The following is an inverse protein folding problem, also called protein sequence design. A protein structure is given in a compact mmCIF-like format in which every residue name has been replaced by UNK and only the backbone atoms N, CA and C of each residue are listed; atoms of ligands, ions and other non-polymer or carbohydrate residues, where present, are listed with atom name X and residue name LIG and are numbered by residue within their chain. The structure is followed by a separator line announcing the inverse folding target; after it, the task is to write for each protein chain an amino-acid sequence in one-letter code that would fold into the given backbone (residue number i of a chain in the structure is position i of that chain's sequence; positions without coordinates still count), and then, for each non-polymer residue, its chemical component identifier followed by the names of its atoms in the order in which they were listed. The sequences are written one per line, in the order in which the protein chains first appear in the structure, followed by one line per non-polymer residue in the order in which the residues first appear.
data_IF_030783866280
#
_entry.id   IF_030783866280
#
_cell.length_a   1.000
_cell.length_b   1.000
_cell.length_c   1.000
_cell.angle_alpha   90.00
_cell.angle_beta   90.00
_cell.angle_gamma   90.00
#
_symmetry.space_group_name_H-M   'P 1'
#
loop_
_entity.id
_entity.type
_entity.pdbx_description
1 polymer ?
#
# COMPACT_ATOMS: atom_id res chain seq x y z
N UNK A 1 -3.69 -43.01 6.61
CA UNK A 1 -3.42 -42.15 6.85
C UNK A 1 -2.39 -41.57 6.38
N UNK A 2 -2.87 -40.17 5.85
CA UNK A 2 -1.70 -39.32 4.58
C UNK A 2 -0.98 -38.24 6.01
N UNK A 3 0.06 -38.49 6.32
CA UNK A 3 0.13 -36.96 7.50
C UNK A 3 0.57 -36.33 6.21
N UNK A 4 -0.22 -35.04 6.41
CA UNK A 4 0.19 -33.45 5.72
C UNK A 4 1.33 -33.35 5.84
N UNK A 5 2.54 -33.37 5.24
CA UNK A 5 3.62 -32.59 5.74
C UNK A 5 3.25 -31.16 5.45
N UNK A 6 3.28 -30.50 6.49
CA UNK A 6 3.42 -29.05 7.32
C UNK A 6 4.17 -28.04 6.11
N UNK A 7 3.37 -27.34 5.08
CA UNK A 7 4.67 -26.73 4.11
C UNK A 7 5.52 -25.77 5.36
N UNK A 8 6.61 -26.02 5.26
CA UNK A 8 7.01 -24.75 6.30
C UNK A 8 6.95 -23.28 5.45
N UNK A 9 6.39 -22.65 5.68
CA UNK A 9 5.56 -21.29 4.94
C UNK A 9 7.22 -20.16 4.79
N UNK A 10 7.83 -20.46 6.57
CA UNK A 10 8.83 -19.69 7.28
C UNK A 10 10.17 -20.26 6.14
N UNK A 11 10.23 -21.52 6.19
CA UNK A 11 11.26 -21.81 5.45
C UNK A 11 11.29 -21.35 4.04
N UNK A 12 10.49 -21.55 3.39
CA UNK A 12 10.65 -21.00 1.98
C UNK A 12 10.34 -19.43 1.33
N UNK A 13 9.70 -19.28 2.32
CA UNK A 13 10.22 -17.16 2.51
C UNK A 13 11.06 -16.75 2.81
N UNK A 14 12.44 -17.80 3.35
CA UNK A 14 13.50 -16.95 3.82
C UNK A 14 14.27 -17.54 2.82
N UNK A 15 14.37 -18.20 1.49
CA UNK A 15 14.90 -18.88 0.80
C UNK A 15 14.62 -17.97 -1.02
N UNK A 16 13.64 -16.97 -0.76
CA UNK A 16 12.82 -15.92 -1.79
C UNK A 16 13.86 -15.03 -2.19
N UNK A 17 14.27 -14.45 -3.61
CA UNK A 17 15.24 -13.45 -3.69
C UNK A 17 14.42 -12.50 -3.69
N UNK A 18 15.30 -11.19 -3.53
CA UNK A 18 14.73 -9.81 -3.40
C UNK A 18 13.80 -9.55 -4.71
N UNK A 19 12.74 -8.86 -4.52
CA UNK A 19 11.30 -8.87 -5.65
C UNK A 19 11.08 -9.90 -6.26
N UNK A 20 11.03 -11.32 -5.56
CA UNK A 20 10.43 -12.36 -6.01
C UNK A 20 8.94 -12.37 -5.75
N UNK A 21 7.84 -13.12 -6.10
CA UNK A 21 6.21 -13.44 -5.60
C UNK A 21 6.12 -14.47 -6.03
N UNK A 22 5.69 -15.30 -5.14
CA UNK A 22 5.22 -16.67 -5.07
C UNK A 22 3.35 -16.46 -4.45
N UNK A 23 2.67 -17.84 -5.49
CA UNK A 23 1.20 -17.86 -5.56
C UNK A 23 0.97 -19.02 -4.98
N UNK A 24 0.12 -19.07 -3.56
CA UNK A 24 -0.65 -20.04 -3.22
C UNK A 24 -1.47 -20.40 -3.59
N UNK A 25 -2.15 -21.05 -4.43
CA UNK A 25 -3.70 -21.19 -4.70
C UNK A 25 -4.33 -22.25 -4.37
N UNK A 26 -5.73 -21.74 -4.37
CA UNK A 26 -6.75 -22.49 -3.66
C UNK A 26 -6.85 -22.56 -1.97
N UNK A 27 -6.33 -21.65 -1.15
CA UNK A 27 -6.01 -21.50 -0.13
C UNK A 27 -7.16 -21.06 0.72
N UNK A 28 -7.23 -21.08 2.17
CA UNK A 28 -8.62 -20.62 3.10
C UNK A 28 -8.41 -19.68 3.83
N UNK A 29 -9.07 -18.82 4.24
CA UNK A 29 -9.01 -17.61 5.30
C UNK A 29 -7.80 -18.35 6.37
N UNK A 30 -8.43 -19.44 6.77
CA UNK A 30 -7.36 -20.01 8.15
C UNK A 30 -5.99 -19.88 7.81
N UNK A 31 -5.58 -20.35 6.57
CA UNK A 31 -4.10 -20.94 5.93
C UNK A 31 -3.64 -19.60 5.88
N UNK A 32 -4.58 -17.95 5.24
CA UNK A 32 -3.98 -16.62 5.42
C UNK A 32 -3.18 -16.14 6.93
N UNK A 33 -4.21 -16.28 7.72
CA UNK A 33 -4.28 -16.22 9.12
C UNK A 33 -2.83 -17.37 9.91
N UNK A 34 -2.75 -18.19 9.54
CA UNK A 34 -1.54 -18.96 10.10
C UNK A 34 -0.60 -18.59 9.23
N UNK A 35 -0.01 -18.14 8.48
CA UNK A 35 0.69 -17.44 7.81
C UNK A 35 1.64 -16.27 8.26
N UNK A 36 0.25 -15.39 7.83
CA UNK A 36 0.37 -14.07 8.72
C UNK A 36 0.82 -13.75 10.42
N UNK A 37 0.67 -15.12 11.20
CA UNK A 37 0.91 -15.12 12.45
C UNK A 37 2.51 -16.02 12.85
N UNK A 38 2.35 -16.56 11.38
CA UNK A 38 3.76 -17.65 11.22
C UNK A 38 5.46 -16.40 11.26
N UNK A 39 4.64 -15.43 10.16
CA UNK A 39 5.72 -14.55 9.51
C UNK A 39 5.82 -13.56 10.49
N UNK A 40 4.95 -13.10 11.21
CA UNK A 40 4.86 -11.75 12.62
C UNK A 40 4.94 -10.51 11.43
N UNK A 41 5.31 -9.92 12.40
CA UNK A 41 5.83 -8.42 11.83
C UNK A 41 7.38 -8.04 10.88
N UNK A 42 7.24 -9.36 10.18
CA UNK A 42 8.41 -9.83 9.41
C UNK A 42 8.91 -8.53 8.13
N UNK A 43 9.96 -7.32 8.72
CA UNK A 43 9.70 -6.54 7.56
C UNK A 43 10.28 -7.48 6.15
N UNK A 44 10.18 -7.00 4.85
CA UNK A 44 10.75 -6.72 3.67
C UNK A 44 9.42 -7.75 3.15
N UNK A 45 8.38 -8.11 3.90
CA UNK A 45 7.71 -9.15 2.56
C UNK A 45 6.09 -8.11 2.32
N UNK A 46 5.40 -8.51 1.99
CA UNK A 46 4.30 -8.03 1.77
C UNK A 46 3.18 -9.98 1.28
N UNK A 47 1.94 -9.74 2.00
CA UNK A 47 1.43 -10.56 2.05
C UNK A 47 -0.30 -10.22 2.18
N UNK A 48 -0.86 -10.77 0.72
CA UNK A 48 -2.11 -10.20 0.48
C UNK A 48 -2.83 -11.87 -0.05
N UNK A 49 -4.20 -11.52 0.63
CA UNK A 49 -5.51 -13.07 0.07
C UNK A 49 -6.98 -12.35 -0.45
N UNK A 50 -6.86 -12.75 -1.81
CA UNK A 50 -8.34 -12.49 -2.65
C UNK A 50 -9.17 -13.44 -2.28
N UNK A 51 -9.00 -14.23 -1.31
CA UNK A 51 -10.58 -15.13 -0.86
C UNK A 51 -10.19 -16.59 -1.47
N UNK A 52 -9.11 -16.54 -2.10
CA UNK A 52 -8.81 -18.41 -2.47
C UNK A 52 -7.44 -18.30 -2.83
N UNK A 53 -6.85 -17.14 -2.93
CA UNK A 53 -5.16 -17.62 -3.32
C UNK A 53 -4.18 -16.34 -2.38
N UNK A 54 -3.57 -16.91 -2.07
CA UNK A 54 -2.01 -15.94 -1.14
C UNK A 54 -1.03 -15.66 -1.99
N UNK A 55 -1.38 -14.59 -2.28
CA UNK A 55 0.31 -13.84 -2.50
C UNK A 55 1.35 -13.52 -1.48
N UNK A 56 2.51 -13.67 -1.87
CA UNK A 56 4.06 -13.46 -0.87
C UNK A 56 4.63 -12.64 -1.82
N UNK A 57 5.14 -11.56 -1.38
CA UNK A 57 6.02 -10.68 -1.96
C UNK A 57 7.11 -10.01 -1.32
N UNK A 58 8.09 -10.51 -1.87
CA UNK A 58 9.42 -9.79 -1.49
C UNK A 58 9.91 -8.73 -2.12
N UNK A 59 10.15 -7.56 -1.15
CA UNK A 59 10.81 -6.14 -1.51
C UNK A 59 11.77 -5.81 -1.95
N UNK A 60 11.99 -5.52 -2.73
CA UNK A 60 13.87 -4.96 -3.44
C UNK A 60 13.92 -3.54 -2.60
N UNK A 61 15.49 -3.08 -2.99
CA UNK A 61 15.75 -1.56 -2.54
C UNK A 61 15.21 -0.65 -3.40
N UNK A 62 14.38 -1.07 -4.87
CA UNK A 62 14.43 -0.14 -5.74
C UNK A 62 12.60 0.19 -5.22
N UNK A 63 12.17 -0.82 -5.14
CA UNK A 63 10.94 -0.68 -4.61
C UNK A 63 10.62 0.32 -3.58
N UNK A 64 11.41 0.05 -2.05
CA UNK A 64 11.49 0.80 -1.22
C UNK A 64 11.48 2.02 -1.10
N UNK A 65 12.83 2.77 -1.99
CA UNK A 65 13.02 3.74 -2.28
C UNK A 65 11.85 4.66 -3.12
N UNK A 66 11.05 4.30 -3.84
CA UNK A 66 9.90 4.81 -4.29
C UNK A 66 8.73 4.57 -2.96
N UNK A 67 8.40 3.63 -2.31
CA UNK A 67 7.67 3.53 -1.02
C UNK A 67 7.82 4.99 -0.36
N UNK A 68 9.03 5.34 0.54
CA UNK A 68 10.23 6.26 1.24
C UNK A 68 9.77 7.31 0.25
N UNK A 69 10.02 7.89 -0.77
CA UNK A 69 10.34 9.23 -1.58
C UNK A 69 8.84 9.81 -1.31
N UNK A 70 7.32 8.80 -1.75
CA UNK A 70 5.88 9.09 -1.99
C UNK A 70 5.66 9.59 -0.37
N UNK A 71 5.94 8.23 0.78
CA UNK A 71 6.15 9.06 2.35
C UNK A 71 6.50 10.13 2.19
N UNK A 72 7.69 11.10 2.01
CA UNK A 72 8.40 11.97 2.01
C UNK A 72 7.39 13.46 1.88
N UNK A 73 6.98 12.80 0.36
CA UNK A 73 5.80 13.80 -0.47
C UNK A 73 4.87 13.92 0.40
N UNK A 74 4.21 13.14 1.05
CA UNK A 74 3.01 13.42 1.85
C UNK A 74 3.36 13.80 2.92
N UNK A 75 4.42 13.98 3.81
CA UNK A 75 5.07 14.30 5.55
C UNK A 75 5.09 16.10 4.68
N UNK A 76 5.64 16.54 3.23
CA UNK A 76 6.32 17.62 3.32
C UNK A 76 4.69 18.44 2.57
N UNK A 77 3.84 17.67 2.43
CA UNK A 77 2.75 18.56 2.04
C UNK A 77 2.05 18.67 3.09
N UNK A 78 2.11 17.94 4.07
CA UNK A 78 1.43 17.60 5.88
C UNK A 78 1.65 18.79 6.41
N UNK A 79 3.09 18.93 6.26
CA UNK A 79 3.52 20.01 7.22
C UNK A 79 3.36 21.60 6.61
N UNK A 80 3.34 21.53 5.47
CA UNK A 80 3.53 22.79 4.72
C UNK A 80 2.05 23.35 4.24
N UNK A 81 1.37 22.49 4.11
CA UNK A 81 -0.11 23.11 4.09
C UNK A 81 -1.08 22.74 5.04
N UNK A 82 -0.14 22.10 6.22
CA UNK A 82 -0.88 22.25 7.71
C UNK A 82 -2.11 21.49 7.33
N UNK A 83 -2.04 20.30 7.22
CA UNK A 83 -3.11 19.09 6.90
C UNK A 83 -2.58 17.79 7.64
N UNK A 84 -3.50 17.61 8.75
CA UNK A 84 -2.91 16.50 9.61
C UNK A 84 -3.40 15.48 8.67
N UNK A 85 -1.99 14.94 8.25
CA UNK A 85 -1.82 13.42 8.25
C UNK A 85 -1.02 12.35 8.62
N UNK A 86 -2.24 11.12 8.75
CA UNK A 86 -1.14 9.74 9.58
C UNK A 86 -0.83 9.19 8.79
N UNK A 87 -0.01 8.68 8.70
CA UNK A 87 0.64 6.99 8.03
C UNK A 87 0.96 6.05 9.30
N UNK A 88 0.50 4.67 8.61
CA UNK A 88 0.56 3.61 9.12
C UNK A 88 1.42 2.80 8.32
N UNK A 89 1.96 3.31 7.63
CA UNK A 89 3.04 2.81 6.76
C UNK A 89 2.26 1.12 6.20
N UNK A 90 2.69 0.29 5.99
CA UNK A 90 2.77 -1.15 5.45
C UNK A 90 1.63 -1.78 6.42
N UNK A 91 0.82 -1.51 7.25
CA UNK A 91 0.22 -2.13 8.35
C UNK A 91 -0.73 -3.31 6.87
N UNK A 92 -1.24 -4.34 8.28
CA UNK A 92 -1.68 -5.44 7.39
C UNK A 92 -3.28 -4.81 8.08
N UNK A 93 -3.89 -4.88 6.14
CA UNK A 93 -5.24 -4.15 6.53
C UNK A 93 -5.80 -5.83 6.31
N UNK A 94 -6.91 -6.29 7.03
CA UNK A 94 -7.32 -7.87 7.21
C UNK A 94 -8.97 -7.42 7.87
N UNK A 95 -9.85 -8.53 6.49
CA UNK A 95 -11.51 -8.27 7.39
C UNK A 95 -11.46 -9.99 7.21
N UNK A 96 -12.29 -10.40 8.43
CA UNK A 96 -12.55 -11.58 8.28
C UNK A 96 -14.09 -11.80 7.69
N UNK A 97 -15.03 -10.72 7.91
CA UNK A 97 -16.50 -10.87 7.31
C UNK A 97 -16.04 -11.04 5.97
N UNK A 98 -15.08 -10.08 5.19
CA UNK A 98 -14.92 -10.38 3.36
C UNK A 98 -14.05 -11.54 3.21
N UNK A 99 -13.40 -11.72 4.03
CA UNK A 99 -12.11 -12.80 3.86
C UNK A 99 -11.21 -12.12 2.67
N UNK A 100 -10.67 -11.15 3.40
CA UNK A 100 -9.60 -10.11 2.63
C UNK A 100 -8.83 -9.70 3.57
N UNK A 101 -7.52 -10.01 2.88
CA UNK A 101 -6.51 -9.34 3.74
C UNK A 101 -5.48 -9.12 2.62
N UNK A 102 -4.36 -7.62 2.95
CA UNK A 102 -3.41 -7.63 2.26
C UNK A 102 -2.20 -6.48 2.80
N UNK A 103 -1.19 -6.16 2.85
CA UNK A 103 0.10 -5.45 3.39
C UNK A 103 0.05 -4.54 2.29
N UNK A 104 -0.64 -2.86 2.22
CA UNK A 104 -0.19 -2.14 1.24
C UNK A 104 1.00 -1.72 1.41
N UNK A 105 1.84 -1.24 0.05
CA UNK A 105 3.10 -0.57 0.40
C UNK A 105 3.75 0.79 1.49
N UNK A 106 2.56 1.50 1.13
CA UNK A 106 2.44 2.68 2.74
C UNK A 106 0.86 2.76 2.51
N UNK A 107 -0.15 3.63 3.16
CA UNK A 107 -1.58 3.78 3.57
C UNK A 107 -1.41 5.36 4.36
N UNK A 108 -2.41 6.00 4.35
CA UNK A 108 -2.55 7.11 4.79
C UNK A 108 -4.13 7.45 5.20
N UNK A 109 -4.05 8.36 6.46
CA UNK A 109 -5.47 8.58 6.78
C UNK A 109 -5.43 9.84 6.95
N UNK A 110 -5.93 11.44 6.35
CA UNK A 110 -6.48 12.41 6.30
C UNK A 110 -7.79 12.75 7.09
N UNK A 111 -8.93 12.11 6.36
CA UNK A 111 -10.17 12.71 6.32
C UNK A 111 -10.49 12.06 7.47
N UNK A 112 -10.59 10.61 7.87
CA UNK A 112 -10.28 10.30 8.64
C UNK A 112 -9.27 10.06 10.05
N UNK A 113 -8.25 10.84 10.22
CA UNK A 113 -7.24 10.86 10.59
C UNK A 113 -7.42 11.15 12.27
N UNK A 114 -8.55 12.01 12.64
CA UNK A 114 -8.82 11.83 13.83
C UNK A 114 -9.74 10.99 14.57
N UNK A 115 -10.20 9.67 13.58
CA UNK A 115 -11.19 8.57 13.97
C UNK A 115 -9.59 7.66 15.00
N UNK A 116 -8.87 7.69 14.22
CA UNK A 116 -7.45 6.60 14.66
C UNK A 116 -5.78 7.32 15.34
N UNK A 117 -6.75 8.69 15.79
CA UNK A 117 -4.94 9.24 16.18
C UNK A 117 -4.87 8.84 17.35
N UNK A 118 -5.35 8.11 18.09
CA UNK A 118 -5.47 7.59 19.72
C UNK A 118 -5.18 6.15 19.41
N UNK A 119 -5.04 5.03 18.45
CA UNK A 119 -5.14 4.07 18.44
C UNK A 119 -3.53 3.60 18.38
N UNK A 120 -3.16 2.11 18.94
CA UNK A 120 -2.32 1.96 18.95
C UNK A 120 -2.05 0.65 18.26
N UNK A 121 -3.72 0.30 17.62
CA UNK A 121 -3.54 -0.62 16.54
C UNK A 121 -4.94 -0.71 15.74
N UNK A 122 -5.37 -0.79 14.40
CA UNK A 122 -6.32 -0.95 14.01
C UNK A 122 -6.45 -2.01 13.70
N UNK A 123 -8.20 -2.28 13.77
CA UNK A 123 -9.47 -2.81 13.85
C UNK A 123 -9.79 -2.88 12.49
N UNK A 124 -9.53 -3.23 10.89
CA UNK A 124 -9.94 -2.87 9.63
C UNK A 124 -11.47 -4.16 9.79
N UNK A 125 -12.03 -4.35 10.68
CA UNK A 125 -13.25 -5.29 10.58
C UNK A 125 -14.13 -4.34 11.56
N UNK A 126 -13.68 -2.61 12.15
CA UNK A 126 -14.52 -2.38 13.18
C UNK A 126 -14.19 -0.81 12.57
N UNK A 127 -12.64 -0.87 12.47
CA UNK A 127 -12.17 0.84 12.34
C UNK A 127 -12.48 1.09 10.87
N UNK A 128 -12.62 2.66 10.40
CA UNK A 128 -12.42 3.00 9.31
C UNK A 128 -11.08 2.49 8.80
N UNK A 129 -11.13 2.76 7.01
CA UNK A 129 -10.00 2.08 6.83
C UNK A 129 -9.47 3.45 6.50
N UNK A 130 -7.87 3.14 5.55
CA UNK A 130 -7.45 4.52 5.42
C UNK A 130 -7.70 4.97 4.37
N UNK A 131 -7.83 6.46 4.29
CA UNK A 131 -8.40 7.10 3.37
C UNK A 131 -7.80 6.75 1.47
N UNK A 132 -6.54 6.62 1.94
CA UNK A 132 -5.17 6.46 0.25
C UNK A 132 -4.03 5.28 1.25
N UNK A 133 -4.78 4.13 0.17
CA UNK A 133 -3.66 3.08 -0.04
C UNK A 133 -2.93 2.98 -1.04
N UNK A 134 -1.81 3.37 -0.99
CA UNK A 134 -0.31 3.40 -2.17
C UNK A 134 0.44 1.57 -2.43
N UNK A 135 0.24 1.42 -3.69
CA UNK A 135 0.90 0.32 -4.31
C UNK A 135 2.09 0.30 -5.13
N UNK A 136 3.54 -0.16 -5.10
CA UNK A 136 4.69 -0.17 -5.90
C UNK A 136 4.46 -0.64 -6.95
N UNK A 137 4.14 -1.39 -8.03
CA UNK A 137 4.24 -1.87 -9.05
C UNK A 137 5.65 -2.31 -10.10
N UNK A 138 6.69 -2.45 -9.76
CA UNK A 138 8.16 -1.71 -10.83
C UNK A 138 8.14 -2.94 -11.30
N UNK A 139 7.98 -4.43 -10.69
CA UNK A 139 7.95 -5.67 -11.70
C UNK A 139 7.02 -6.99 -11.05
N UNK A 140 5.50 -6.73 -11.29
CA UNK A 140 4.61 -7.20 -10.78
C UNK A 140 3.85 -6.51 -10.47
N UNK A 141 1.99 -7.22 -11.17
CA UNK A 141 0.88 -6.70 -11.52
C UNK A 141 0.17 -6.61 -10.36
N UNK A 142 -0.64 -5.64 -9.11
CA UNK A 142 -1.20 -6.01 -8.30
C UNK A 142 -2.98 -5.50 -8.78
N UNK A 143 -2.71 -5.93 -9.68
CA UNK A 143 -4.71 -5.69 -10.21
C UNK A 143 -5.43 -6.66 -9.33
N UNK A 144 -5.02 -7.75 -8.91
CA UNK A 144 -5.64 -8.41 -8.12
C UNK A 144 -5.99 -7.73 -6.74
N UNK A 145 -5.44 -6.85 -6.00
CA UNK A 145 -5.65 -5.51 -4.87
C UNK A 145 -6.66 -4.77 -4.71
N UNK A 146 -7.38 -4.52 -6.56
CA UNK A 146 -8.37 -4.22 -6.57
C UNK A 146 -9.40 -4.45 -6.24
N UNK A 147 -9.62 -5.44 -6.25
CA UNK A 147 -10.69 -6.22 -5.81
C UNK A 147 -10.71 -6.40 -3.99
N UNK A 148 -9.23 -6.55 -3.43
CA UNK A 148 -9.25 -6.35 -2.18
C UNK A 148 -9.36 -5.48 -1.33
N UNK A 149 -9.22 -4.28 -1.93
CA UNK A 149 -9.18 -3.19 -1.06
C UNK A 149 -10.51 -2.55 -1.56
N UNK A 150 -11.32 -2.85 -2.82
CA UNK A 150 -12.61 -2.22 -2.69
C UNK A 150 -13.40 -3.01 -1.64
N UNK A 151 -13.29 -4.15 -1.29
CA UNK A 151 -14.18 -5.17 -0.48
C UNK A 151 -13.97 -4.60 1.17
N UNK A 152 -12.36 -4.23 1.23
CA UNK A 152 -12.08 -3.34 2.50
C UNK A 152 -12.34 -2.23 2.37
N UNK A 153 -13.10 -1.63 1.21
CA UNK A 153 -13.81 0.00 1.50
C UNK A 153 -12.91 1.12 1.51
N UNK A 154 -11.45 0.77 1.08
CA UNK A 154 -10.47 2.21 0.82
C UNK A 154 -11.13 3.30 -0.07
N UNK A 155 -11.03 4.26 0.55
CA UNK A 155 -11.49 5.25 -0.69
C UNK A 155 -10.83 5.37 -1.84
N UNK A 156 -9.41 5.42 -1.96
CA UNK A 156 -8.69 5.87 -2.34
C UNK A 156 -7.17 4.92 -2.75
N UNK A 157 -6.80 4.18 -4.04
CA UNK A 157 -6.22 3.38 -4.63
C UNK A 157 -5.54 4.11 -5.36
N UNK A 158 -3.74 4.21 -4.95
CA UNK A 158 -2.63 4.72 -5.99
C UNK A 158 -1.55 3.90 -6.52
N UNK A 159 -1.26 3.73 -7.63
CA UNK A 159 -1.06 2.65 -8.27
C UNK A 159 0.24 3.14 -8.77
N UNK A 160 1.57 3.25 -8.71
CA UNK A 160 2.71 3.14 -9.12
C UNK A 160 3.30 2.38 -10.37
N UNK A 161 3.17 2.50 -11.21
CA UNK A 161 3.83 1.03 -12.53
C UNK A 161 4.87 0.74 -13.08
N UNK A 162 6.02 2.02 -12.28
CA UNK A 162 7.34 2.74 -12.55
C UNK A 162 6.99 3.66 -13.44
N UNK A 163 6.24 3.32 -14.60
CA UNK A 163 6.58 4.98 -15.28
C UNK A 163 4.89 5.87 -14.64
N UNK A 164 4.47 5.65 -14.56
CA UNK A 164 2.65 6.51 -13.61
C UNK A 164 2.44 6.25 -12.64
N UNK A 165 2.25 7.25 -11.98
CA UNK A 165 1.49 7.27 -10.94
C UNK A 165 0.54 7.41 -10.87
N UNK A 166 -1.06 6.08 -11.05
CA UNK A 166 -2.43 6.47 -11.30
C UNK A 166 -3.39 6.76 -10.28
N UNK A 167 -4.09 7.29 -9.60
CA UNK A 167 -5.21 7.29 -9.09
C UNK A 167 -6.68 7.00 -9.08
N UNK A 168 -6.89 6.24 -8.40
CA UNK A 168 -8.31 5.71 -8.57
C UNK A 168 -8.69 5.77 -7.48
N UNK A 169 -10.27 5.94 -7.57
CA UNK A 169 -11.37 6.36 -6.53
C UNK A 169 -12.43 5.41 -6.23
N UNK A 170 -12.77 5.15 -5.20
CA UNK A 170 -13.75 3.49 -5.00
C UNK A 170 -15.15 4.24 -5.20
N UNK A 171 -15.93 3.81 -6.20
CA UNK A 171 -17.51 4.45 -6.87
C UNK A 171 -17.80 3.45 -7.03
N UNK A 172 -18.86 2.82 -5.79
CA UNK A 172 -20.17 1.57 -5.33
C UNK A 172 -19.38 0.84 -5.01
N UNK A 173 -19.01 -0.18 -5.87
CA UNK A 173 -18.06 -1.40 -5.51
C UNK A 173 -16.79 -1.70 -6.88
N UNK A 174 -16.04 -0.61 -6.96
CA UNK A 174 -15.10 -0.85 -8.34
C UNK A 174 -14.55 0.70 -8.18
N UNK A 175 -13.28 0.63 -8.26
CA UNK A 175 -12.28 1.42 -8.84
C UNK A 175 -12.70 2.14 -10.09
N UNK A 176 -12.28 3.41 -10.19
CA UNK A 176 -12.77 4.46 -11.23
C UNK A 176 -11.70 4.95 -11.24
N UNK A 177 -10.83 5.74 -12.62
CA UNK A 177 -9.96 6.07 -12.72
C UNK A 177 -9.91 7.64 -12.59
N UNK A 178 -9.49 8.53 -11.68
CA UNK A 178 -9.67 10.02 -11.44
C UNK A 178 -7.98 10.69 -11.45
N UNK A 179 -8.11 12.21 -11.93
CA UNK A 179 -7.27 12.75 -12.00
C UNK A 179 -6.23 13.26 -10.90
N UNK A 180 -7.13 13.74 -9.61
CA UNK A 180 -6.75 13.80 -8.77
C UNK A 180 -7.38 13.35 -7.29
N UNK A 181 -6.14 13.91 -6.73
CA UNK A 181 -7.03 13.10 -5.04
C UNK A 181 -8.08 13.87 -4.74
N UNK A 182 -8.86 13.21 -3.85
CA UNK A 182 -10.09 13.36 -2.90
C UNK A 182 -9.78 13.66 -1.58
N UNK A 183 -8.98 12.97 -1.11
CA UNK A 183 -8.17 13.58 -0.03
C UNK A 183 -7.23 14.35 0.36
N UNK A 184 -6.58 14.21 -0.86
CA UNK A 184 -5.60 15.20 -1.04
C UNK A 184 -5.52 16.19 -2.05
N UNK A 185 -6.56 17.02 -2.39
CA UNK A 185 -7.17 17.83 -3.63
C UNK A 185 -5.62 18.19 -4.77
N UNK A 186 -4.75 18.79 -3.61
CA UNK A 186 -3.86 19.99 -4.61
C UNK A 186 -2.67 18.44 -5.05
N UNK A 187 -2.96 17.10 -5.30
CA UNK A 187 -2.24 15.98 -5.74
C UNK A 187 -2.94 15.68 -7.02
N UNK A 188 -2.18 15.20 -8.10
CA UNK A 188 -2.90 14.53 -9.08
C UNK A 188 -1.94 13.73 -9.15
N UNK A 189 -2.12 12.64 -10.09
CA UNK A 189 -1.52 11.35 -10.90
C UNK A 189 -0.22 12.00 -11.66
N UNK A 190 -0.52 12.99 -12.55
CA UNK A 190 0.57 13.94 -13.26
C UNK A 190 1.43 14.45 -12.19
N UNK A 191 1.42 15.19 -11.46
CA UNK A 191 2.11 15.59 -10.44
C UNK A 191 2.96 14.80 -9.28
N UNK A 192 2.06 13.39 -9.09
CA UNK A 192 3.28 12.55 -8.53
C UNK A 192 4.20 11.99 -9.60
N UNK A 193 3.61 11.27 -10.46
CA UNK A 193 4.43 10.74 -11.71
C UNK A 193 5.57 11.67 -11.80
N UNK A 194 5.56 13.01 -12.20
CA UNK A 194 6.56 14.14 -12.12
C UNK A 194 7.65 13.87 -11.46
N UNK A 195 7.47 14.27 -10.13
CA UNK A 195 8.62 13.86 -9.08
C UNK A 195 9.05 12.52 -8.40
N UNK A 196 8.37 11.30 -8.92
CA UNK A 196 8.62 9.76 -9.18
C UNK A 196 9.42 9.98 -10.52
N UNK A 197 9.35 10.62 -11.55
CA UNK A 197 10.46 10.60 -13.34
C UNK A 197 11.40 11.21 -12.68
N UNK A 198 11.43 12.25 -11.81
CA UNK A 198 12.77 13.01 -11.55
C UNK A 198 13.52 12.39 -10.22
N UNK A 199 12.81 11.58 -9.31
CA UNK A 199 13.75 10.85 -8.32
C UNK A 199 14.69 9.94 -9.02
N UNK A 200 14.33 9.28 -10.38
CA UNK A 200 14.79 8.25 -11.60
C UNK A 200 16.76 9.08 -11.68
N UNK A 201 16.67 10.27 -12.35
CA UNK A 201 17.72 11.40 -12.71
C UNK A 201 18.44 11.83 -11.73
N UNK A 202 17.87 12.01 -10.43
CA UNK A 202 18.35 13.62 -9.70
C UNK A 202 18.34 12.48 -8.06
N UNK A 203 18.89 13.68 -7.04
CA UNK A 203 19.13 13.44 -5.80
C UNK A 203 17.93 13.31 -5.30
N UNK A 204 17.32 12.82 -4.52
CA UNK A 204 16.22 12.49 -3.45
C UNK A 204 15.79 13.26 -2.64
N UNK A 205 17.18 14.34 -2.16
CA UNK A 205 17.05 15.69 -1.24
C UNK A 205 16.79 17.05 -2.25
N UNK A 206 17.38 16.93 -3.55
CA UNK A 206 16.91 18.31 -4.46
C UNK A 206 15.79 18.06 -5.26
N UNK A 207 15.17 16.26 -5.45
CA UNK A 207 13.77 15.96 -6.32
C UNK A 207 12.99 16.77 -4.71
N UNK A 208 13.20 16.53 -3.38
CA UNK A 208 12.22 17.12 -2.23
C UNK A 208 11.86 18.74 -2.25
N UNK A 209 13.44 19.37 -2.40
CA UNK A 209 13.59 21.00 -2.31
C UNK A 209 12.37 21.53 -3.58
N UNK A 210 12.56 20.73 -4.83
CA UNK A 210 11.89 21.29 -5.83
C UNK A 210 10.19 20.77 -5.56
N UNK A 211 9.84 20.17 -4.81
CA UNK A 211 8.41 19.73 -4.08
C UNK A 211 7.92 20.75 -3.66
N UNK A 212 9.04 20.87 -2.67
CA UNK A 212 8.29 21.98 -1.43
C UNK A 212 8.42 23.28 -2.06
N UNK A 213 9.01 23.75 -3.32
CA UNK A 213 9.17 24.77 -4.25
C UNK A 213 7.51 25.16 -4.60
N UNK A 214 7.19 23.51 -5.22
CA UNK A 214 6.00 23.91 -6.26
C UNK A 214 4.97 23.84 -5.37
N UNK A 215 4.93 23.16 -4.02
CA UNK A 215 3.77 23.01 -3.18
C UNK A 215 3.71 24.49 -2.45
N UNK A 216 5.00 25.56 -2.56
CA UNK A 216 4.82 26.78 -2.22
C UNK A 216 3.99 27.44 -3.37
N UNK A 217 4.05 27.28 -4.28
CA UNK A 217 3.72 28.14 -6.16
C UNK A 217 1.96 27.85 -5.68
N UNK A 218 1.72 26.65 -5.13
CA UNK A 218 0.15 26.55 -5.08
C UNK A 218 -0.62 26.99 -3.90
N UNK A 219 -1.21 28.12 -4.19
CA UNK A 219 -1.85 29.14 -3.45
C UNK A 219 -3.50 28.57 -3.05
#
# INVERSE_FOLDING_TARGET
MTTAVGTNFSEIISTLPAGSDVFLRGQTWEDYEEIIESVGEASGLRISFDGRNIKIMTLSTKHEKYVRFIERLIDNLSMRKRIKVLSFGSSTMKSSRSERGSEPDCCFYVQNAELVADKDSIDFSRDVPPDIVVEIDIHHSSTEKFEIYSKLRVPEYWLYDGERLRIFRLENESYAAVKTSSALPILSGEVLTDFLTRLQNADQFEVLLEFEKWLDSQN
#
